data_IF_715204657830
#
_entry.id   IF_715204657830
#
_cell.length_a   1.000
_cell.length_b   1.000
_cell.length_c   1.000
_cell.angle_alpha   90.00
_cell.angle_beta   90.00
_cell.angle_gamma   90.00
#
_symmetry.space_group_name_H-M   'P 1'
#
loop_
_entity.id
_entity.type
_entity.pdbx_description
1 polymer ?
#
# COMPACT_ATOMS: atom_id res chain seq x y z
N UNK A 1 9.56 -16.51 -37.43
CA UNK A 1 8.73 -15.87 -36.07
C UNK A 1 8.20 -16.99 -35.51
N UNK A 2 8.03 -17.60 -34.33
CA UNK A 2 7.95 -18.17 -33.53
C UNK A 2 6.22 -18.61 -33.54
N UNK A 3 5.12 -19.17 -33.36
CA UNK A 3 3.96 -18.93 -33.80
C UNK A 3 3.49 -18.64 -32.20
N UNK A 4 3.94 -18.99 -31.08
CA UNK A 4 3.77 -18.17 -29.95
C UNK A 4 3.73 -16.62 -29.96
N UNK A 5 5.22 -15.99 -30.58
CA UNK A 5 5.28 -14.89 -30.36
C UNK A 5 4.36 -13.98 -31.21
N UNK A 6 3.96 -14.42 -32.44
CA UNK A 6 2.75 -13.93 -33.11
C UNK A 6 1.56 -13.77 -32.64
N UNK A 7 1.32 -15.07 -32.27
CA UNK A 7 -0.60 -15.06 -31.28
C UNK A 7 -0.57 -14.00 -30.39
N UNK A 8 1.26 -13.95 -29.28
CA UNK A 8 0.84 -12.58 -28.17
C UNK A 8 0.79 -11.73 -28.78
N UNK A 9 1.38 -11.05 -29.83
CA UNK A 9 1.40 -9.64 -30.65
C UNK A 9 0.21 -9.63 -30.92
N UNK A 10 -0.55 -10.67 -31.51
CA UNK A 10 -2.13 -10.66 -32.03
C UNK A 10 -3.45 -10.24 -31.36
N UNK A 11 -2.76 -10.74 -29.62
CA UNK A 11 -3.35 -11.08 -28.91
C UNK A 11 -3.36 -9.43 -27.66
N UNK A 12 -2.13 -9.07 -27.96
CA UNK A 12 -1.76 -7.97 -27.07
C UNK A 12 -2.29 -6.27 -28.25
N UNK A 13 -2.05 -6.83 -29.71
CA UNK A 13 -2.96 -5.74 -30.67
C UNK A 13 -4.75 -5.52 -30.43
N UNK A 14 -4.94 -6.78 -30.64
CA UNK A 14 -6.77 -7.27 -29.92
C UNK A 14 -6.36 -6.14 -28.59
N UNK A 15 -6.19 -6.40 -27.85
CA UNK A 15 -6.45 -6.04 -26.22
C UNK A 15 -6.05 -4.40 -26.50
N UNK A 16 -5.34 -3.81 -27.08
CA UNK A 16 -5.14 -2.64 -27.29
C UNK A 16 -6.35 -1.45 -28.06
N UNK A 17 -6.96 -2.64 -28.88
CA UNK A 17 -7.81 -2.34 -29.59
C UNK A 17 -9.47 -1.89 -28.69
N UNK A 18 -9.53 -3.05 -28.02
CA UNK A 18 -10.55 -2.77 -26.83
C UNK A 18 -10.12 -1.76 -26.31
N UNK A 19 -11.11 -0.41 -26.20
CA UNK A 19 -10.99 1.10 -25.37
C UNK A 19 -11.54 0.72 -24.17
N UNK A 20 -12.34 -0.09 -24.22
CA UNK A 20 -13.24 -0.40 -22.34
C UNK A 20 -12.49 -1.17 -22.05
N UNK A 21 -11.65 -2.09 -22.50
CA UNK A 21 -10.53 -2.91 -21.66
C UNK A 21 -9.68 -2.59 -21.13
N UNK A 22 -8.81 -1.75 -22.38
CA UNK A 22 -7.41 -0.96 -21.23
C UNK A 22 -8.12 0.28 -20.44
N UNK A 23 -9.39 1.05 -20.65
CA UNK A 23 -9.59 1.76 -20.25
C UNK A 23 -10.38 0.99 -18.12
N UNK A 24 -10.51 0.19 -18.54
CA UNK A 24 -11.12 -0.55 -17.18
C UNK A 24 -9.56 -1.08 -15.92
N UNK A 25 -8.97 -1.62 -17.27
CA UNK A 25 -7.50 -2.27 -16.75
C UNK A 25 -6.26 -1.04 -16.21
N UNK A 26 -6.30 0.00 -17.28
CA UNK A 26 -5.39 1.13 -16.69
C UNK A 26 -5.84 2.06 -15.84
N UNK A 27 -7.27 2.44 -16.27
CA UNK A 27 -7.43 4.35 -15.63
C UNK A 27 -8.44 3.73 -14.74
N UNK A 28 -9.03 2.94 -13.83
CA UNK A 28 -9.61 2.11 -13.06
C UNK A 28 -8.77 2.23 -11.31
N UNK A 29 -7.76 1.65 -11.49
CA UNK A 29 -6.72 1.29 -10.67
C UNK A 29 -6.10 2.56 -10.12
N UNK A 30 -5.53 3.58 -11.37
CA UNK A 30 -5.30 5.02 -10.88
C UNK A 30 -6.33 5.55 -10.73
N UNK A 31 -7.09 5.67 -11.28
CA UNK A 31 -8.41 7.06 -10.56
C UNK A 31 -8.73 6.98 -9.03
N UNK A 32 -8.96 5.22 -8.35
CA UNK A 32 -8.42 5.08 -7.08
C UNK A 32 -7.41 5.68 -6.55
N UNK A 33 -6.16 5.48 -7.04
CA UNK A 33 -5.15 5.99 -6.18
C UNK A 33 -5.06 7.35 -6.12
N UNK A 34 -5.27 7.77 -7.52
CA UNK A 34 -5.62 9.53 -7.21
C UNK A 34 -6.54 10.08 -6.76
N UNK A 35 -7.77 9.15 -6.47
CA UNK A 35 -8.89 9.57 -5.73
C UNK A 35 -8.34 9.90 -4.25
N UNK A 36 -8.13 8.57 -3.94
CA UNK A 36 -8.04 8.05 -1.80
C UNK A 36 -6.56 9.27 -1.95
N UNK A 37 -5.72 8.96 -2.85
CA UNK A 37 -4.56 10.12 -2.95
C UNK A 37 -5.17 11.15 -2.37
N UNK A 38 -5.67 11.76 -3.12
CA UNK A 38 -6.08 12.80 -2.66
C UNK A 38 -7.05 12.93 -1.90
N UNK A 39 -7.83 12.35 -1.08
CA UNK A 39 -8.40 12.77 -0.02
C UNK A 39 -7.77 12.37 0.99
N UNK A 40 -6.72 11.42 1.01
CA UNK A 40 -5.51 11.42 2.07
C UNK A 40 -4.37 11.86 2.03
N UNK A 41 -4.30 13.32 1.14
CA UNK A 41 -3.68 13.78 1.19
C UNK A 41 -3.94 15.37 1.71
N UNK A 42 -4.98 15.57 1.74
CA UNK A 42 -5.80 16.27 2.45
C UNK A 42 -6.29 16.81 3.50
N UNK A 43 -5.98 15.61 4.25
CA UNK A 43 -6.45 15.33 5.10
C UNK A 43 -4.96 15.53 6.43
N UNK A 44 -4.03 16.57 5.76
CA UNK A 44 -3.16 17.20 6.63
C UNK A 44 -4.12 18.68 7.23
N UNK A 45 -5.18 18.15 7.23
CA UNK A 45 -6.04 19.12 8.66
C UNK A 45 -6.34 18.47 9.68
N UNK A 46 -6.18 17.44 9.55
CA UNK A 46 -6.14 16.24 10.90
C UNK A 46 -5.38 17.09 12.10
N UNK A 47 -5.87 17.59 13.45
CA UNK A 47 -4.99 18.10 14.28
C UNK A 47 -3.87 17.09 14.42
N UNK A 48 -2.75 17.44 14.28
CA UNK A 48 -1.20 16.81 14.58
C UNK A 48 -1.56 16.50 15.96
N UNK A 49 -1.32 15.01 16.07
CA UNK A 49 -1.26 14.45 17.87
C UNK A 49 0.07 14.54 18.20
N UNK A 50 0.49 15.25 18.87
CA UNK A 50 1.83 15.18 19.37
C UNK A 50 1.81 14.67 21.04
N UNK A 51 2.67 13.31 21.14
CA UNK A 51 2.99 13.49 22.22
C UNK A 51 4.03 14.10 23.26
N UNK A 52 2.84 14.70 24.39
CA UNK A 52 3.76 15.44 25.56
C UNK A 52 4.44 15.05 26.40
N UNK A 53 5.96 14.65 26.63
CA UNK A 53 6.49 13.94 28.11
C UNK A 53 7.23 14.86 28.83
N UNK A 54 6.89 15.45 30.11
CA UNK A 54 7.15 16.67 30.91
C UNK A 54 8.26 15.20 31.79
N UNK A 55 9.54 16.06 31.70
CA UNK A 55 10.21 15.38 32.79
C UNK A 55 10.76 16.41 33.66
N UNK A 56 10.43 17.72 33.37
CA UNK A 56 10.86 18.76 34.49
C UNK A 56 9.86 19.10 35.17
N UNK A 57 8.58 19.25 35.37
CA UNK A 57 7.52 19.62 35.78
C UNK A 57 7.60 21.24 36.16
N UNK A 58 8.73 22.06 35.62
CA UNK A 58 8.56 22.80 35.85
C UNK A 58 7.74 24.44 35.28
N UNK A 59 7.40 25.79 36.02
CA UNK A 59 6.48 26.32 34.93
C UNK A 59 6.81 26.90 34.09
N UNK A 60 8.01 26.64 33.75
CA UNK A 60 8.40 27.02 32.32
C UNK A 60 8.10 25.75 30.99
N UNK A 61 7.97 24.06 31.49
CA UNK A 61 7.77 23.58 30.98
C UNK A 61 5.99 23.44 30.85
N UNK A 62 5.39 23.68 32.09
CA UNK A 62 4.01 24.26 31.47
C UNK A 62 3.73 25.36 30.38
N UNK A 63 4.76 26.37 30.82
CA UNK A 63 4.70 27.75 29.79
C UNK A 63 5.01 27.16 28.12
N UNK A 64 5.43 26.55 28.35
CA UNK A 64 5.91 25.87 26.68
C UNK A 64 5.29 24.83 25.92
N UNK A 65 4.50 24.19 27.15
CA UNK A 65 3.51 23.30 26.20
C UNK A 65 1.94 24.38 25.81
N UNK A 66 2.18 25.53 26.73
CA UNK A 66 0.72 26.05 26.91
C UNK A 66 1.29 26.96 25.09
N UNK A 67 2.40 27.51 24.94
CA UNK A 67 2.40 27.77 23.70
C UNK A 67 1.96 26.71 22.11
N UNK A 68 2.46 25.28 22.56
CA UNK A 68 2.04 24.01 21.40
C UNK A 68 0.60 24.33 21.58
N UNK A 69 -0.30 24.13 22.84
CA UNK A 69 -1.59 24.31 22.58
C UNK A 69 -2.52 25.22 22.08
N UNK A 70 -1.37 26.26 21.98
CA UNK A 70 -1.47 27.66 21.70
C UNK A 70 -2.05 27.52 19.91
N UNK A 71 -1.01 26.45 19.42
CA UNK A 71 -0.65 26.43 17.97
C UNK A 71 -2.50 25.76 16.97
N UNK A 72 -3.13 26.65 16.16
CA UNK A 72 -4.04 26.10 15.23
C UNK A 72 -4.01 24.58 15.19
N UNK A 73 -4.73 23.50 15.18
CA UNK A 73 -4.66 22.25 14.18
C UNK A 73 -3.70 21.43 15.13
N UNK A 74 -3.10 21.75 16.18
CA UNK A 74 -2.13 20.74 17.44
C UNK A 74 -2.81 20.52 18.28
N UNK A 75 -2.57 18.78 18.73
CA UNK A 75 -3.24 18.55 20.09
C UNK A 75 -2.34 17.39 20.73
N UNK A 76 -2.19 18.05 22.24
CA UNK A 76 -0.89 17.42 22.78
C UNK A 76 -1.95 16.31 23.85
N UNK A 77 -1.13 15.56 23.63
CA UNK A 77 -1.08 14.01 24.47
C UNK A 77 -0.52 13.97 25.82
N UNK A 78 -0.52 13.87 26.76
CA UNK A 78 0.48 13.34 27.93
C UNK A 78 0.04 12.13 28.37
N UNK A 79 1.29 11.67 28.47
CA UNK A 79 1.84 10.62 28.57
C UNK A 79 3.35 10.32 28.94
N UNK A 80 3.81 9.40 28.77
CA UNK A 80 5.03 8.68 29.85
C UNK A 80 5.96 8.59 28.00
N UNK A 81 7.27 8.32 28.14
CA UNK A 81 8.31 8.57 26.99
C UNK A 81 8.12 7.34 26.26
N UNK A 82 8.35 5.85 27.50
CA UNK A 82 7.87 4.93 26.81
C UNK A 82 6.38 4.14 26.32
N UNK A 83 5.40 5.09 26.98
CA UNK A 83 4.04 5.25 26.19
C UNK A 83 4.06 5.64 24.65
N UNK A 84 4.41 6.96 25.26
CA UNK A 84 4.95 7.87 23.69
C UNK A 84 5.29 7.19 22.65
N UNK A 85 6.29 6.34 23.03
CA UNK A 85 7.38 5.84 21.84
C UNK A 85 6.04 4.42 21.21
N UNK A 86 5.35 3.70 22.14
CA UNK A 86 4.51 2.71 21.54
C UNK A 86 3.36 3.20 21.14
N UNK A 87 3.03 3.96 21.28
CA UNK A 87 1.58 5.17 20.66
C UNK A 87 2.03 5.42 19.40
N UNK A 88 3.33 6.14 19.07
CA UNK A 88 3.69 6.53 18.26
C UNK A 88 4.10 5.32 17.05
N UNK A 89 5.06 4.23 17.90
CA UNK A 89 4.80 3.33 16.57
C UNK A 89 3.84 2.47 15.89
N UNK A 90 2.57 2.83 16.97
CA UNK A 90 1.54 2.13 15.84
C UNK A 90 0.81 3.26 15.47
N UNK A 91 1.00 4.54 15.55
CA UNK A 91 0.61 5.60 14.58
C UNK A 91 -1.15 6.45 15.27
N UNK A 92 -0.44 6.54 16.50
CA UNK A 92 -1.65 7.17 17.56
C UNK A 92 -1.19 8.55 17.69
N UNK A 93 -0.02 8.40 17.57
CA UNK A 93 0.81 10.17 17.74
C UNK A 93 1.30 10.21 16.70
N UNK A 94 1.61 11.64 16.25
CA UNK A 94 2.35 12.01 14.48
C UNK A 94 3.49 12.19 15.24
N UNK A 95 4.36 12.41 16.24
CA UNK A 95 5.54 12.60 16.52
C UNK A 95 5.54 13.29 18.49
N UNK A 96 6.94 13.18 18.90
CA UNK A 96 6.62 13.18 20.52
C UNK A 96 7.94 14.33 20.97
N UNK A 97 7.73 15.08 21.54
CA UNK A 97 8.48 16.29 22.37
C UNK A 97 8.99 16.05 23.81
N UNK A 98 9.63 15.64 23.84
CA UNK A 98 10.47 15.33 25.44
C UNK A 98 11.27 16.51 25.84
N UNK A 99 10.35 17.08 27.14
CA UNK A 99 10.89 17.70 27.81
C UNK A 99 11.94 17.42 28.87
N UNK A 100 13.26 17.62 28.90
CA UNK A 100 14.10 17.21 29.79
C UNK A 100 14.11 17.66 31.02
N UNK A 101 14.33 17.09 32.04
CA UNK A 101 14.86 17.64 33.43
C UNK A 101 16.13 18.76 33.46
N UNK A 102 15.57 19.68 34.15
CA UNK A 102 16.70 20.89 34.53
C UNK A 102 16.73 21.82 33.46
N UNK A 103 15.23 22.17 32.72
CA UNK A 103 14.76 22.61 31.70
C UNK A 103 14.75 24.45 32.18
N UNK A 104 13.87 24.27 33.00
CA UNK A 104 13.17 25.88 33.98
C UNK A 104 14.70 25.98 34.36
N UNK A 105 15.78 25.28 34.90
CA UNK A 105 16.41 25.82 35.84
C UNK A 105 17.74 26.71 34.71
N UNK A 106 17.52 26.29 33.71
CA UNK A 106 18.56 27.02 32.20
C UNK A 106 18.21 27.42 32.09
N UNK A 107 16.98 27.62 31.89
CA UNK A 107 16.03 29.44 31.70
C UNK A 107 16.25 30.12 32.61
N UNK A 108 16.01 29.92 33.82
CA UNK A 108 16.06 30.94 34.82
C UNK A 108 17.51 31.71 34.76
N UNK A 109 18.37 30.48 35.16
CA UNK A 109 19.72 30.52 34.80
C UNK A 109 20.08 31.98 33.70
N UNK A 110 19.75 31.84 32.81
CA UNK A 110 19.79 32.56 31.36
C UNK A 110 19.21 33.66 31.44
N UNK A 111 18.08 33.84 32.37
CA UNK A 111 17.21 35.42 32.58
C UNK A 111 17.88 36.05 33.80
N UNK A 112 18.62 35.13 34.53
CA UNK A 112 19.55 36.08 35.96
C UNK A 112 20.79 36.48 35.13
N UNK A 113 21.22 36.57 34.01
CA UNK A 113 22.69 37.11 32.76
C UNK A 113 23.35 35.67 33.31
N UNK A 114 23.40 34.42 33.44
CA UNK A 114 24.53 33.53 33.72
C UNK A 114 24.57 33.31 31.87
N UNK A 115 25.77 32.68 31.89
CA UNK A 115 25.94 31.50 30.50
C UNK A 115 24.93 30.27 31.11
N UNK A 116 23.75 30.42 30.50
CA UNK A 116 22.56 28.98 30.39
C UNK A 116 23.39 28.38 29.70
N UNK A 117 23.33 26.95 29.84
CA UNK A 117 23.87 26.00 28.98
C UNK A 117 22.72 25.23 28.03
N UNK A 118 22.78 25.17 26.75
CA UNK A 118 21.56 24.84 25.42
C UNK A 118 21.13 23.61 25.99
N UNK A 119 19.64 23.63 26.16
CA UNK A 119 18.90 22.44 26.39
C UNK A 119 18.19 21.84 25.25
N UNK A 120 18.87 20.58 25.13
CA UNK A 120 18.16 19.89 24.15
C UNK A 120 16.58 19.24 24.38
N UNK A 121 15.95 19.80 23.23
CA UNK A 121 14.34 19.43 23.58
C UNK A 121 14.45 17.94 22.37
N UNK A 122 14.23 16.94 23.05
CA UNK A 122 14.29 15.85 22.06
C UNK A 122 12.90 16.03 21.04
N UNK A 123 12.77 15.69 19.90
CA UNK A 123 11.60 15.80 19.16
C UNK A 123 11.61 14.28 18.05
N UNK A 124 11.20 14.00 18.59
CA UNK A 124 10.92 12.60 17.89
C UNK A 124 9.98 12.43 16.20
N UNK A 125 10.22 12.19 15.78
CA UNK A 125 9.98 12.16 14.34
C UNK A 125 10.41 11.08 13.87
N UNK A 126 9.01 10.55 12.54
CA UNK A 126 8.78 9.10 11.30
C UNK A 126 9.50 9.55 10.30
N UNK A 127 10.95 9.10 10.24
CA UNK A 127 11.31 9.50 8.64
C UNK A 127 10.81 9.39 7.52
N UNK A 128 9.72 8.19 7.63
CA UNK A 128 9.06 7.30 6.29
C UNK A 128 7.48 8.56 6.04
N UNK A 129 7.87 9.49 6.93
CA UNK A 129 6.56 10.95 7.46
C UNK A 129 7.45 11.74 6.66
N UNK A 130 8.40 12.28 6.17
CA UNK A 130 9.14 13.72 5.98
C UNK A 130 8.30 15.14 6.22
N UNK A 131 6.77 14.76 5.21
CA UNK A 131 5.66 15.96 5.21
C UNK A 131 5.47 16.15 6.98
N UNK A 132 4.82 15.44 7.51
CA UNK A 132 4.85 15.30 9.01
C UNK A 132 5.61 15.88 9.62
N UNK A 133 6.55 15.26 9.52
CA UNK A 133 7.86 16.17 10.26
C UNK A 133 8.36 17.20 10.01
N UNK A 134 8.08 17.89 8.60
CA UNK A 134 8.88 19.19 8.53
C UNK A 134 7.33 20.08 9.73
N UNK A 135 5.97 19.68 9.16
CA UNK A 135 5.11 20.33 9.98
C UNK A 135 5.36 20.53 11.33
N UNK A 136 5.73 18.92 12.06
CA UNK A 136 5.89 19.27 13.38
C UNK A 136 7.34 20.16 13.91
N UNK A 137 8.57 19.97 12.86
CA UNK A 137 9.49 21.11 12.73
C UNK A 137 9.48 21.87 12.72
N UNK A 138 8.42 22.59 12.08
CA UNK A 138 8.05 24.13 11.80
C UNK A 138 6.96 24.42 12.76
N UNK A 139 6.55 23.98 13.60
CA UNK A 139 5.94 23.86 14.65
C UNK A 139 6.71 24.27 15.96
N UNK A 140 7.67 23.41 16.04
CA UNK A 140 8.82 23.39 16.94
C UNK A 140 9.74 24.85 16.83
N UNK A 141 9.53 24.92 15.89
CA UNK A 141 10.69 26.26 15.38
C UNK A 141 9.67 27.69 15.88
N UNK A 142 8.21 27.52 15.35
CA UNK A 142 7.50 28.72 15.85
C UNK A 142 7.41 29.01 17.28
N UNK A 143 7.43 27.76 18.34
CA UNK A 143 7.11 28.35 19.48
C UNK A 143 8.69 28.21 20.14
N UNK A 144 9.51 27.79 19.72
CA UNK A 144 10.81 28.07 20.43
C UNK A 144 11.67 29.35 20.04
N UNK A 145 10.97 30.04 18.59
CA UNK A 145 11.33 31.16 18.05
C UNK A 145 10.92 32.07 19.07
N UNK A 146 9.42 31.97 19.62
CA UNK A 146 9.01 33.19 21.07
C UNK A 146 10.15 32.52 22.17
N UNK A 147 10.46 31.62 22.66
CA UNK A 147 11.61 30.97 23.31
C UNK A 147 12.64 32.33 23.64
N UNK A 148 13.39 31.66 22.64
CA UNK A 148 14.48 32.38 21.67
C UNK A 148 14.75 33.44 21.78
N UNK A 149 13.80 34.68 21.86
CA UNK A 149 13.37 36.32 21.43
C UNK A 149 14.03 37.28 22.37
N UNK A 150 15.58 37.18 22.60
CA UNK A 150 16.16 37.95 23.25
C UNK A 150 17.75 38.21 22.81
N UNK A 151 18.14 38.09 21.01
CA UNK A 151 18.95 38.34 21.02
C UNK A 151 20.58 37.63 21.68
N UNK A 152 20.20 36.99 22.20
CA UNK A 152 21.12 35.86 22.79
C UNK A 152 21.37 34.13 22.07
N UNK A 153 22.34 33.87 22.41
CA UNK A 153 22.54 32.17 21.63
C UNK A 153 21.11 31.48 22.09
N UNK A 154 20.73 30.75 21.29
CA UNK A 154 19.26 29.85 21.50
C UNK A 154 19.62 28.88 22.71
N UNK A 155 18.57 29.30 23.31
CA UNK A 155 18.61 28.21 24.67
C UNK A 155 18.36 27.03 24.56
N UNK A 156 17.20 27.03 23.68
CA UNK A 156 16.88 25.78 23.30
C UNK A 156 17.01 25.29 22.44
N UNK A 157 17.40 24.13 21.86
CA UNK A 157 17.65 23.68 20.28
C UNK A 157 16.81 22.40 20.38
N UNK A 158 16.30 22.25 19.16
CA UNK A 158 15.48 21.11 18.53
C UNK A 158 16.25 20.11 18.64
N UNK A 159 16.63 18.66 19.43
CA UNK A 159 17.34 17.26 19.14
C UNK A 159 16.62 16.39 18.28
N UNK A 160 16.80 16.31 16.96
CA UNK A 160 16.21 15.77 16.37
C UNK A 160 16.36 14.03 16.77
N UNK A 161 15.25 12.71 17.09
CA UNK A 161 15.19 11.55 17.24
C UNK A 161 14.00 11.13 16.36
N UNK A 162 14.88 9.86 15.88
CA UNK A 162 13.79 9.58 14.89
C UNK A 162 13.15 7.79 15.33
N UNK A 163 11.89 8.02 15.09
CA UNK A 163 11.53 6.52 15.72
C UNK A 163 10.33 5.68 14.51
N UNK A 164 10.70 4.60 13.51
CA UNK A 164 10.00 4.26 12.83
C UNK A 164 8.27 3.72 13.10
N UNK A 165 7.53 4.13 12.81
CA UNK A 165 6.16 3.95 12.93
C UNK A 165 6.19 2.47 11.92
N UNK A 166 5.19 1.22 12.05
CA UNK A 166 4.88 0.51 12.05
C UNK A 166 4.12 0.37 11.35
N UNK A 167 2.80 1.59 11.35
CA UNK A 167 1.70 1.52 10.43
C UNK A 167 2.32 3.10 9.26
N UNK A 168 1.94 2.38 8.04
CA UNK A 168 2.39 2.63 7.17
C UNK A 168 1.00 4.05 6.64
N UNK A 169 1.49 4.96 6.26
CA UNK A 169 0.64 5.91 5.25
C UNK A 169 -0.69 5.54 4.76
N UNK A 170 -1.77 6.25 4.32
CA UNK A 170 -2.82 5.22 3.67
C UNK A 170 -3.03 5.00 2.48
N UNK A 171 -1.76 5.89 1.93
CA UNK A 171 -0.70 6.11 0.68
C UNK A 171 -0.37 4.40 0.20
N UNK A 172 0.64 4.67 1.44
CA UNK A 172 1.85 3.65 1.65
C UNK A 172 1.04 2.41 1.25
N UNK A 173 0.24 2.17 2.31
CA UNK A 173 -0.61 1.14 2.14
C UNK A 173 -1.52 0.84 1.35
N UNK A 174 -2.17 1.70 0.33
CA UNK A 174 -3.18 1.56 -0.90
C UNK A 174 -2.36 1.46 -2.32
N UNK A 175 -1.15 2.17 -2.56
CA UNK A 175 -0.39 1.62 -3.89
C UNK A 175 -0.08 0.31 -4.01
N UNK A 176 0.34 -0.53 -3.15
CA UNK A 176 0.82 -2.09 -3.06
C UNK A 176 -0.62 -2.74 -3.19
N UNK A 177 -1.38 -2.53 -2.24
CA UNK A 177 -2.96 -3.00 -2.33
C UNK A 177 -3.84 -2.99 -3.77
N UNK A 178 -3.74 -1.76 -4.45
CA UNK A 178 -3.77 -1.49 -6.02
C UNK A 178 -3.07 -2.39 -7.08
N UNK A 179 -2.10 -2.44 -6.64
CA UNK A 179 -1.23 -3.59 -7.64
C UNK A 179 -2.08 -4.39 -7.26
N UNK A 180 -2.35 -4.93 -6.21
CA UNK A 180 -2.77 -6.75 -6.17
C UNK A 180 -3.81 -6.78 -6.13
N UNK A 181 -4.88 -6.04 -6.58
CA UNK A 181 -6.17 -5.75 -7.31
C UNK A 181 -5.80 -5.87 -8.17
N UNK A 182 -5.19 -4.94 -8.68
CA UNK A 182 -4.78 -4.93 -10.40
C UNK A 182 -4.63 -5.82 -11.08
N UNK A 183 -3.67 -6.87 -10.25
CA UNK A 183 -3.13 -7.78 -10.95
C UNK A 183 -4.37 -8.98 -10.57
N UNK A 184 -5.33 -9.19 -9.70
CA UNK A 184 -6.15 -9.85 -9.55
C UNK A 184 -7.40 -9.67 -10.53
N UNK A 185 -7.37 -8.77 -10.31
CA UNK A 185 -8.31 -8.47 -12.27
C UNK A 185 -7.72 -8.93 -13.52
N UNK A 186 -6.74 -8.68 -13.81
CA UNK A 186 -6.31 -8.86 -15.06
C UNK A 186 -6.29 -10.31 -15.35
N UNK A 187 -6.00 -11.23 -13.81
CA UNK A 187 -5.99 -12.79 -13.88
C UNK A 187 -7.31 -12.74 -13.84
N UNK A 188 -8.69 -13.20 -13.43
CA UNK A 188 -9.50 -13.49 -13.03
C UNK A 188 -10.69 -12.95 -14.61
N UNK A 189 -10.78 -11.52 -14.89
CA UNK A 189 -11.35 -11.68 -16.22
C UNK A 189 -10.87 -12.16 -17.21
N UNK A 190 -9.67 -12.58 -17.36
CA UNK A 190 -8.99 -13.29 -18.51
C UNK A 190 -10.59 -14.84 -18.81
N UNK A 191 -11.17 -14.96 -18.27
CA UNK A 191 -12.08 -15.90 -18.45
C UNK A 191 -13.09 -15.50 -19.48
N UNK A 192 -13.87 -13.88 -19.34
CA UNK A 192 -14.25 -13.56 -20.49
C UNK A 192 -14.18 -13.48 -22.00
N UNK A 193 -13.24 -13.35 -22.37
CA UNK A 193 -12.51 -13.74 -23.94
C UNK A 193 -12.17 -14.93 -23.90
N UNK A 194 -12.45 -15.42 -23.20
CA UNK A 194 -11.97 -17.12 -23.36
C UNK A 194 -13.33 -17.94 -23.52
N UNK A 195 -14.38 -17.56 -22.91
CA UNK A 195 -15.37 -18.11 -22.63
C UNK A 195 -16.30 -17.45 -23.98
N UNK A 196 -16.21 -16.02 -24.56
CA UNK A 196 -16.30 -15.21 -26.21
C UNK A 196 -16.42 -15.87 -27.27
N UNK A 197 -14.48 -16.96 -27.21
CA UNK A 197 -14.34 -17.48 -27.93
C UNK A 197 -14.79 -18.51 -28.54
N UNK A 198 -14.89 -19.42 -27.34
CA UNK A 198 -15.53 -21.09 -27.29
C UNK A 198 -16.76 -20.31 -28.03
N UNK A 199 -17.34 -19.40 -27.55
CA UNK A 199 -19.09 -19.72 -27.62
C UNK A 199 -19.24 -18.88 -29.17
N UNK A 200 -18.57 -18.12 -29.77
CA UNK A 200 -18.09 -18.00 -31.10
C UNK A 200 -17.59 -18.78 -31.93
N UNK A 201 -17.56 -20.17 -31.38
CA UNK A 201 -16.76 -20.93 -32.51
C UNK A 201 -15.19 -20.38 -32.79
N UNK A 202 -14.79 -19.57 -32.10
CA UNK A 202 -13.30 -18.99 -32.60
C UNK A 202 -12.12 -20.45 -32.48
N UNK A 203 -12.39 -20.91 -31.00
CA UNK A 203 -11.53 -21.91 -30.89
C UNK A 203 -11.15 -23.47 -31.48
N UNK A 204 -12.69 -23.24 -32.22
CA UNK A 204 -12.22 -24.69 -32.84
C UNK A 204 -12.34 -24.46 -33.99
N UNK A 205 -11.81 -22.97 -34.97
CA UNK A 205 -10.97 -22.96 -36.15
C UNK A 205 -9.66 -22.85 -35.76
N UNK A 206 -9.79 -22.40 -34.66
CA UNK A 206 -7.77 -22.01 -34.39
C UNK A 206 -7.46 -23.31 -34.19
N UNK A 207 -8.64 -24.53 -33.86
CA UNK A 207 -8.08 -26.18 -34.07
C UNK A 207 -7.71 -26.38 -35.19
N UNK A 208 -8.65 -26.20 -36.09
CA UNK A 208 -8.66 -26.71 -37.44
C UNK A 208 -6.91 -26.29 -38.54
N UNK A 209 -6.29 -25.09 -37.87
CA UNK A 209 -4.49 -24.81 -37.97
C UNK A 209 -4.08 -25.47 -37.31
N UNK A 210 -2.06 -25.91 -37.63
CA UNK A 210 -1.43 -26.54 -37.16
C UNK A 210 -0.75 -25.72 -35.84
N UNK A 211 -1.34 -25.25 -35.26
CA UNK A 211 -1.13 -24.47 -33.61
C UNK A 211 -1.32 -25.53 -32.59
N UNK A 212 -0.48 -25.70 -31.81
CA UNK A 212 -0.15 -26.46 -30.57
C UNK A 212 -1.15 -26.02 -29.66
N UNK A 213 -2.13 -26.25 -28.65
CA UNK A 213 -2.60 -26.06 -27.46
C UNK A 213 -2.05 -25.28 -26.70
N UNK A 214 -0.91 -25.80 -26.61
CA UNK A 214 0.16 -25.03 -25.56
C UNK A 214 0.59 -23.48 -26.10
N UNK A 215 0.43 -23.31 -27.44
CA UNK A 215 0.60 -21.78 -27.75
C UNK A 215 -0.11 -20.81 -27.89
N UNK A 216 -1.47 -21.69 -27.98
CA UNK A 216 -2.62 -20.51 -27.23
C UNK A 216 -2.58 -20.40 -26.12
N UNK A 217 -2.66 -21.21 -25.49
CA UNK A 217 -2.67 -20.74 -23.64
C UNK A 217 -1.56 -20.08 -23.52
N UNK A 218 -0.45 -20.51 -24.15
CA UNK A 218 1.04 -19.56 -23.01
C UNK A 218 0.89 -18.55 -23.75
N UNK A 219 0.20 -18.19 -25.30
CA UNK A 219 0.16 -17.18 -25.91
C UNK A 219 -0.57 -16.01 -24.92
N UNK A 220 -1.79 -16.57 -24.67
CA UNK A 220 -2.55 -15.74 -23.48
C UNK A 220 -1.91 -15.59 -21.92
N UNK A 221 -1.12 -16.18 -21.48
CA UNK A 221 -0.57 -16.30 -20.25
C UNK A 221 0.61 -14.94 -20.36
N UNK A 222 1.29 -15.14 -21.46
CA UNK A 222 2.75 -14.57 -21.83
C UNK A 222 1.91 -12.64 -22.07
N UNK A 223 0.81 -13.03 -22.53
CA UNK A 223 0.26 -11.57 -22.65
C UNK A 223 -0.27 -10.71 -21.60
N UNK A 224 -1.27 -11.49 -21.02
CA UNK A 224 -1.51 -11.49 -19.23
C UNK A 224 -0.44 -10.87 -18.43
N UNK A 225 0.66 -11.77 -17.88
CA UNK A 225 1.55 -11.36 -17.48
C UNK A 225 2.38 -9.81 -17.73
N UNK A 226 2.50 -9.83 -19.18
CA UNK A 226 3.28 -7.99 -19.79
C UNK A 226 1.85 -7.26 -19.24
N UNK A 227 1.01 -7.60 -19.64
CA UNK A 227 0.07 -6.23 -18.75
C UNK A 227 0.43 -6.24 -17.64
N UNK A 228 0.34 -7.34 -16.48
CA UNK A 228 0.49 -7.00 -15.33
C UNK A 228 1.59 -6.17 -14.62
N UNK A 229 2.89 -6.73 -15.27
CA UNK A 229 4.10 -5.72 -15.21
C UNK A 229 3.98 -4.58 -16.31
N UNK A 230 3.40 -4.10 -16.93
CA UNK A 230 3.05 -2.78 -17.43
C UNK A 230 1.88 -1.68 -16.81
N UNK A 231 1.10 -2.72 -15.78
CA UNK A 231 0.16 -2.34 -15.11
C UNK A 231 0.60 -1.97 -13.64
N UNK A 232 2.36 -2.75 -13.03
CA UNK A 232 3.10 -2.61 -12.16
C UNK A 232 3.79 -1.87 -12.04
N UNK A 233 4.26 -1.35 -13.14
CA UNK A 233 5.38 0.03 -13.80
C UNK A 233 4.46 1.04 -13.53
N UNK A 234 3.51 1.37 -14.07
CA UNK A 234 2.61 2.52 -14.03
C UNK A 234 2.33 2.84 -12.49
N UNK A 235 1.91 1.60 -12.12
CA UNK A 235 1.11 1.48 -10.62
C UNK A 235 2.26 2.36 -9.70
N UNK A 236 3.29 1.87 -10.02
CA UNK A 236 4.67 1.88 -9.40
C UNK A 236 5.03 3.31 -9.24
N UNK A 237 4.87 3.93 -10.56
CA UNK A 237 5.54 5.16 -11.03
C UNK A 237 4.87 6.07 -10.67
N UNK A 238 3.11 6.33 -10.42
CA UNK A 238 2.43 7.03 -9.88
C UNK A 238 2.62 7.01 -8.58
N UNK A 239 2.15 6.31 -7.66
CA UNK A 239 2.79 5.90 -6.11
C UNK A 239 4.00 6.90 -5.71
N UNK A 240 4.86 6.19 -6.92
CA UNK A 240 6.51 7.27 -6.47
C UNK A 240 6.35 9.15 -6.12
N UNK A 241 5.88 9.08 -7.56
CA UNK A 241 6.28 10.47 -8.41
C UNK A 241 5.27 11.71 -8.48
N UNK A 242 4.07 11.00 -7.62
CA UNK A 242 3.06 11.31 -7.34
C UNK A 242 2.32 11.96 -6.00
N UNK A 243 2.74 10.67 -5.14
CA UNK A 243 2.64 10.41 -4.02
C UNK A 243 3.83 10.28 -2.86
N UNK A 244 4.66 10.42 -3.37
CA UNK A 244 6.01 10.08 -2.82
C UNK A 244 6.01 8.47 -1.88
N UNK A 245 5.76 8.26 -2.46
CA UNK A 245 6.10 6.77 -1.99
C UNK A 245 7.07 6.16 -1.83
N UNK A 246 8.36 5.90 -1.54
CA UNK A 246 8.73 5.48 -0.78
C UNK A 246 9.16 4.09 -0.82
N UNK A 247 10.58 3.11 -2.18
CA UNK A 247 9.61 1.90 -2.37
C UNK A 247 11.36 1.37 -2.03
N UNK A 248 11.03 1.20 -0.65
CA UNK A 248 12.56 0.19 0.19
C UNK A 248 12.77 -0.77 0.26
N UNK A 249 12.02 -1.72 -0.64
CA UNK A 249 12.30 -3.09 -0.97
C UNK A 249 12.87 -3.35 -2.67
N UNK A 250 13.21 -4.56 -2.59
CA UNK A 250 13.81 -5.31 -3.68
C UNK A 250 12.92 -5.40 -4.88
N UNK A 251 12.65 -4.64 -5.84
CA UNK A 251 12.17 -4.52 -7.10
C UNK A 251 11.83 -6.31 -7.76
N UNK A 252 12.85 -7.00 -7.67
CA UNK A 252 13.25 -8.26 -8.34
C UNK A 252 12.25 -9.08 -7.80
N UNK A 253 11.94 -8.89 -6.24
CA UNK A 253 11.00 -9.68 -5.31
C UNK A 253 9.25 -9.42 -5.75
N UNK A 254 9.12 -7.82 -5.68
CA UNK A 254 7.84 -7.59 -6.41
C UNK A 254 8.07 -8.30 -8.06
N UNK A 255 8.68 -7.62 -8.49
CA UNK A 255 8.13 -8.74 -9.87
C UNK A 255 8.02 -10.06 -9.72
N UNK A 256 8.39 -10.93 -8.99
CA UNK A 256 8.54 -12.15 -8.42
C UNK A 256 6.83 -12.35 -7.99
N UNK A 257 6.25 -11.74 -6.85
CA UNK A 257 5.17 -11.64 -6.39
C UNK A 257 3.73 -11.29 -7.64
N UNK A 258 4.25 -10.12 -8.58
CA UNK A 258 3.52 -9.96 -9.67
C UNK A 258 3.85 -11.04 -10.53
N UNK A 259 4.82 -12.00 -10.90
CA UNK A 259 4.46 -12.52 -12.32
C UNK A 259 3.61 -13.86 -11.41
N UNK A 260 4.04 -14.34 -10.07
CA UNK A 260 2.98 -15.22 -9.33
C UNK A 260 1.59 -15.00 -8.95
N UNK A 261 1.27 -13.78 -8.56
CA UNK A 261 0.01 -13.32 -8.75
C UNK A 261 -0.92 -13.31 -9.95
N UNK A 262 -0.07 -13.21 -10.88
CA UNK A 262 -0.89 -12.88 -12.59
C UNK A 262 -1.08 -13.91 -13.06
N UNK A 263 0.00 -15.32 -12.75
CA UNK A 263 -0.05 -16.55 -12.79
C UNK A 263 -1.19 -17.23 -11.61
N UNK A 264 -1.19 -17.20 -10.51
CA UNK A 264 -2.36 -17.87 -9.59
C UNK A 264 -3.81 -17.22 -9.98
N UNK A 265 -4.14 -15.92 -10.32
CA UNK A 265 -5.72 -15.57 -10.85
C UNK A 265 -6.00 -15.64 -12.10
N UNK A 266 -5.20 -15.76 -12.67
CA UNK A 266 -5.03 -15.98 -14.26
C UNK A 266 -5.41 -18.01 -14.22
N UNK A 267 -5.03 -18.64 -13.87
CA UNK A 267 -5.25 -20.08 -13.27
C UNK A 267 -6.93 -19.97 -12.49
N UNK A 268 -7.13 -19.11 -11.82
CA UNK A 268 -8.59 -18.67 -11.28
C UNK A 268 -9.63 -18.77 -12.48
N UNK A 269 -9.39 -17.64 -13.12
CA UNK A 269 -10.04 -17.05 -14.29
C UNK A 269 -10.38 -18.01 -15.71
N UNK A 270 -9.56 -19.57 -15.74
CA UNK A 270 -9.19 -20.37 -16.35
C UNK A 270 -10.35 -21.52 -15.78
N UNK A 271 -10.63 -21.46 -14.29
CA UNK A 271 -11.39 -22.57 -13.31
C UNK A 271 -12.51 -21.54 -13.91
N UNK A 272 -12.94 -20.46 -13.79
CA UNK A 272 -14.56 -19.57 -14.06
C UNK A 272 -14.69 -20.16 -15.81
N UNK A 273 -13.70 -19.73 -16.65
CA UNK A 273 -13.64 -20.32 -17.32
C UNK A 273 -14.38 -21.87 -18.25
N UNK A 274 -14.19 -22.90 -17.37
CA UNK A 274 -14.27 -24.50 -17.12
C UNK A 274 -15.82 -24.38 -16.85
N UNK A 275 -16.40 -23.76 -16.03
CA UNK A 275 -17.66 -23.88 -15.31
C UNK A 275 -18.86 -23.04 -16.28
N UNK A 276 -18.38 -21.99 -17.39
CA UNK A 276 -18.85 -21.11 -17.57
C UNK A 276 -19.32 -21.57 -19.25
N UNK A 277 -20.32 -21.22 -19.92
CA UNK A 277 -20.80 -21.55 -21.33
C UNK A 277 -20.89 -20.21 -22.04
N UNK A 278 -21.51 -19.20 -21.22
CA UNK A 278 -21.63 -18.50 -22.20
C UNK A 278 -20.55 -17.15 -21.47
N UNK A 279 -20.62 -16.19 -22.50
CA UNK A 279 -19.82 -14.46 -22.04
C UNK A 279 -20.66 -14.51 -20.77
N UNK A 280 -21.81 -13.74 -20.97
CA UNK A 280 -22.77 -13.24 -19.79
C UNK A 280 -22.81 -14.00 -18.67
N UNK A 281 -22.44 -15.32 -18.58
CA UNK A 281 -21.96 -16.36 -17.27
C UNK A 281 -20.98 -16.10 -16.75
N UNK A 282 -19.72 -16.53 -17.96
CA UNK A 282 -18.90 -15.75 -17.40
C UNK A 282 -18.28 -14.34 -16.61
N UNK A 283 -19.11 -13.43 -17.20
CA UNK A 283 -19.16 -11.98 -16.51
C UNK A 283 -19.68 -12.43 -14.76
N UNK A 284 -20.53 -12.80 -14.76
CA UNK A 284 -21.93 -12.62 -13.61
C UNK A 284 -20.64 -13.68 -12.77
N UNK A 285 -19.95 -14.61 -12.89
CA UNK A 285 -19.08 -15.63 -12.47
C UNK A 285 -18.29 -14.51 -11.71
N UNK A 286 -17.36 -14.54 -12.79
CA UNK A 286 -16.47 -13.46 -12.39
C UNK A 286 -16.30 -12.31 -11.29
N UNK A 287 -17.51 -11.26 -11.53
CA UNK A 287 -17.87 -10.36 -10.78
C UNK A 287 -18.36 -10.91 -9.55
N UNK A 288 -18.83 -12.10 -8.96
CA UNK A 288 -19.47 -12.72 -8.07
C UNK A 288 -18.53 -13.20 -7.31
N UNK A 289 -17.32 -13.67 -7.80
CA UNK A 289 -15.94 -13.87 -7.30
C UNK A 289 -15.01 -12.91 -6.36
N UNK A 290 -14.68 -11.69 -7.68
CA UNK A 290 -14.16 -11.03 -7.24
C UNK A 290 -14.36 -9.89 -6.10
N UNK A 291 -15.98 -9.77 -6.33
CA UNK A 291 -16.25 -8.00 -4.96
C UNK A 291 -15.94 -8.64 -3.88
N UNK A 292 -16.50 -9.83 -3.24
CA UNK A 292 -15.97 -10.50 -1.90
C UNK A 292 -14.26 -10.78 -1.53
N UNK A 293 -13.94 -11.13 -2.69
CA UNK A 293 -12.07 -10.68 -2.82
C UNK A 293 -11.93 -9.47 -2.21
N UNK A 294 -12.13 -8.76 -3.03
CA UNK A 294 -11.77 -7.16 -3.74
C UNK A 294 -11.89 -6.84 -1.45
N UNK A 295 -12.68 -7.07 -1.12
CA UNK A 295 -13.23 -5.71 0.55
C UNK A 295 -12.94 -6.72 1.33
N UNK A 296 -13.08 -8.13 1.35
CA UNK A 296 -12.32 -9.17 2.21
C UNK A 296 -11.14 -9.28 2.33
N UNK A 297 -10.42 -9.21 1.35
CA UNK A 297 -8.61 -9.41 1.36
C UNK A 297 -7.78 -8.64 2.02
N UNK A 298 -8.49 -7.41 2.76
CA UNK A 298 -7.48 -6.35 3.27
C UNK A 298 -6.57 -5.18 2.80
N UNK A 299 -7.16 -5.41 1.24
CA UNK A 299 -6.99 -4.27 0.16
C UNK A 299 -6.94 -2.80 0.21
N UNK A 300 -8.56 -2.75 0.87
CA UNK A 300 -9.38 -1.77 1.15
C UNK A 300 -9.38 -1.13 2.64
N UNK A 301 -9.58 -2.38 3.97
CA UNK A 301 -9.59 -2.28 5.09
C UNK A 301 -8.84 -2.94 5.71
N UNK A 302 -7.97 -2.67 6.97
CA UNK A 302 -6.98 -3.56 7.32
C UNK A 302 -8.30 -5.12 8.01
N UNK A 303 -7.08 -6.20 7.46
CA UNK A 303 -7.99 -7.35 8.23
C UNK A 303 -8.46 -7.25 10.13
N UNK A 304 -7.20 -6.93 10.90
CA UNK A 304 -7.50 -6.68 12.16
C UNK A 304 -9.06 -5.86 12.51
N UNK A 305 -8.92 -4.95 11.43
CA UNK A 305 -10.67 -4.18 11.63
C UNK A 305 -11.98 -5.27 11.67
N UNK A 306 -11.81 -5.80 11.00
CA UNK A 306 -13.23 -6.69 10.34
C UNK A 306 -13.45 -7.80 11.76
N UNK A 307 -14.81 -8.22 11.42
CA UNK A 307 -15.49 -9.07 12.88
C UNK A 307 -14.44 -10.33 12.66
N UNK A 308 -14.68 -11.16 13.58
CA UNK A 308 -13.87 -12.15 13.71
C UNK A 308 -13.63 -13.13 12.61
N UNK A 309 -15.21 -13.74 12.22
CA UNK A 309 -15.27 -14.47 11.23
C UNK A 309 -15.10 -14.14 9.63
N UNK A 310 -15.19 -12.72 9.86
CA UNK A 310 -14.73 -12.28 8.08
C UNK A 310 -13.33 -12.06 7.56
N UNK A 311 -12.36 -12.34 8.92
CA UNK A 311 -10.88 -12.65 9.34
C UNK A 311 -10.57 -14.19 8.87
N UNK A 312 -11.24 -15.16 9.22
CA UNK A 312 -11.22 -16.38 8.63
C UNK A 312 -11.12 -16.58 7.37
N UNK A 313 -12.81 -15.87 6.47
CA UNK A 313 -12.67 -15.68 5.23
C UNK A 313 -11.30 -15.03 4.42
N UNK A 314 -10.68 -14.27 5.12
CA UNK A 314 -9.86 -13.37 4.28
C UNK A 314 -8.66 -14.31 4.33
N UNK A 315 -8.36 -15.32 5.53
CA UNK A 315 -7.09 -15.63 5.65
C UNK A 315 -6.62 -16.88 4.22
N UNK A 316 -8.27 -17.45 3.85
CA UNK A 316 -8.22 -18.22 2.53
C UNK A 316 -8.43 -17.48 1.14
N UNK A 317 -8.55 -16.25 1.36
CA UNK A 317 -8.47 -15.55 -0.11
C UNK A 317 -7.07 -15.32 -0.73
N UNK A 318 -6.49 -15.46 -1.83
CA UNK A 318 -5.30 -14.88 -2.40
C UNK A 318 -4.32 -14.08 -2.51
N UNK A 319 -5.57 -13.04 -2.66
CA UNK A 319 -5.25 -11.26 -2.96
C UNK A 319 -5.12 -10.67 -1.38
N UNK A 320 -5.74 -11.51 -0.19
CA UNK A 320 -4.57 -11.40 0.75
C UNK A 320 -3.17 -11.19 0.95
N UNK A 321 -2.78 -12.82 0.66
CA UNK A 321 -1.47 -12.97 0.45
C UNK A 321 -0.44 -12.21 -0.33
N UNK A 322 -0.97 -12.35 -1.67
CA UNK A 322 -0.48 -11.11 -2.72
C UNK A 322 -0.13 -9.87 -2.35
N UNK A 323 -1.53 -9.38 -1.35
CA UNK A 323 -1.14 -7.61 -1.49
C UNK A 323 -0.25 -7.32 -0.12
N UNK A 324 -0.26 -8.44 1.10
CA UNK A 324 0.45 -8.05 2.16
C UNK A 324 1.85 -8.82 1.57
N UNK A 325 2.10 -9.47 0.97
CA UNK A 325 3.43 -9.68 0.01
C UNK A 325 4.17 -8.50 -0.49
N UNK A 326 2.86 -7.65 -1.23
CA UNK A 326 3.80 -6.92 -2.09
C UNK A 326 3.79 -5.19 -0.80
N UNK A 327 2.68 -4.93 0.33
CA UNK A 327 3.32 -4.01 1.22
C UNK A 327 4.20 -4.16 1.93
N UNK A 328 4.72 -5.56 2.20
CA UNK A 328 5.91 -6.04 2.76
C UNK A 328 7.35 -5.84 2.09
N UNK A 329 7.34 -5.72 0.86
CA UNK A 329 8.57 -5.71 0.17
C UNK A 329 8.18 -4.21 -0.63
N UNK A 330 7.29 -3.47 -1.06
CA UNK A 330 7.23 -2.30 -1.20
C UNK A 330 7.74 -1.04 -0.76
N UNK A 331 6.75 -1.43 0.64
CA UNK A 331 6.93 -0.06 1.70
C UNK A 331 7.31 -0.86 2.85
N UNK A 332 7.44 -2.26 3.33
CA UNK A 332 8.19 -2.20 4.56
C UNK A 332 6.67 -2.24 5.77
N UNK A 333 5.44 -2.79 5.00
CA UNK A 333 4.50 -3.01 6.05
C UNK A 333 4.57 -4.05 7.05
N UNK A 334 3.81 -4.03 7.98
CA UNK A 334 3.58 -5.01 9.10
C UNK A 334 3.49 -6.24 7.93
N UNK A 335 3.74 -7.24 8.33
CA UNK A 335 3.45 -8.65 7.86
C UNK A 335 2.45 -8.98 8.62
N UNK A 336 1.09 -9.53 7.55
CA UNK A 336 0.29 -10.28 7.80
C UNK A 336 0.60 -11.68 8.06
N UNK A 337 1.48 -12.15 7.26
CA UNK A 337 2.08 -13.93 7.13
C UNK A 337 3.47 -13.31 6.91
N UNK A 338 4.68 -13.98 6.93
CA UNK A 338 5.64 -14.54 6.52
C UNK A 338 5.71 -14.33 4.93
N UNK A 339 7.03 -14.06 3.93
CA UNK A 339 6.91 -13.51 3.04
C UNK A 339 6.57 -15.21 2.14
N UNK A 340 7.57 -16.29 2.52
CA UNK A 340 7.54 -17.80 2.00
C UNK A 340 6.10 -17.52 1.91
N UNK A 341 5.06 -17.76 3.08
CA UNK A 341 3.81 -17.99 3.42
C UNK A 341 2.95 -17.46 1.86
N UNK A 342 3.09 -16.26 2.32
CA UNK A 342 2.37 -15.66 0.72
C UNK A 342 2.69 -16.41 -0.41
N UNK A 343 3.87 -16.28 -0.75
CA UNK A 343 4.35 -17.07 -1.66
C UNK A 343 3.78 -18.55 -2.26
N UNK A 344 3.84 -19.40 -1.01
CA UNK A 344 3.30 -20.69 -0.81
C UNK A 344 1.62 -20.57 -0.94
N UNK A 345 0.93 -19.96 -0.54
CA UNK A 345 -0.61 -19.76 -0.88
C UNK A 345 -0.73 -19.68 -2.30
N UNK A 346 -0.16 -18.73 -2.77
CA UNK A 346 -0.38 -18.11 -4.03
C UNK A 346 -0.02 -19.30 -4.66
N UNK A 347 0.98 -19.94 -4.68
CA UNK A 347 1.47 -21.04 -5.40
C UNK A 347 1.16 -22.58 -5.12
N UNK A 348 0.01 -22.61 -4.25
CA UNK A 348 -1.08 -23.51 -3.95
C UNK A 348 -2.71 -23.33 -4.58
N UNK A 349 -2.38 -21.99 -4.42
CA UNK A 349 -3.88 -21.80 -5.41
C UNK A 349 -3.57 -21.64 -7.18
N UNK A 350 -2.06 -21.66 -7.67
CA UNK A 350 -1.68 -21.80 -8.73
C UNK A 350 -1.98 -23.32 -8.92
N UNK A 351 -1.91 -24.04 -8.31
CA UNK A 351 -1.17 -25.51 -8.79
C UNK A 351 -2.47 -26.04 -8.75
N UNK A 352 -3.83 -25.33 -7.76
CA UNK A 352 -5.14 -26.53 -7.43
C UNK A 352 -5.95 -25.63 -8.54
N UNK A 353 -5.82 -24.36 -9.01
CA UNK A 353 -6.91 -24.08 -9.85
C UNK A 353 -6.52 -24.41 -11.34
N UNK A 354 -4.74 -24.74 -11.70
CA UNK A 354 -4.44 -25.23 -12.99
C UNK A 354 -4.93 -26.87 -12.83
N UNK A 355 -4.89 -27.45 -11.92
CA UNK A 355 -5.10 -28.66 -11.87
C UNK A 355 -6.54 -28.93 -12.17
N UNK A 356 -7.18 -28.07 -11.83
CA UNK A 356 -9.44 -28.23 -11.84
C UNK A 356 -9.34 -27.78 -13.49
N UNK A 357 -8.90 -26.43 -14.13
CA UNK A 357 -8.87 -25.97 -15.46
C UNK A 357 -8.45 -26.79 -16.17
N UNK A 358 -7.02 -27.44 -16.22
CA UNK A 358 -6.70 -28.55 -16.72
C UNK A 358 -7.74 -30.12 -17.15
N UNK A 359 -8.42 -30.50 -16.27
CA UNK A 359 -9.08 -31.75 -16.19
C UNK A 359 -10.42 -31.07 -16.82
N UNK A 360 -10.96 -30.56 -16.21
CA UNK A 360 -12.21 -29.50 -16.44
C UNK A 360 -12.78 -29.21 -18.26
N UNK A 361 -11.75 -27.99 -18.70
CA UNK A 361 -11.66 -27.52 -19.60
C UNK A 361 -11.67 -28.19 -20.97
N UNK A 362 -13.02 -27.91 -21.63
CA UNK A 362 -13.37 -28.52 -22.23
C UNK A 362 -12.99 -27.85 -24.10
N UNK A 363 -12.06 -27.74 -25.09
CA UNK A 363 -11.94 -27.35 -26.15
C UNK A 363 -12.64 -27.01 -27.31
N UNK A 364 -14.20 -27.68 -27.02
CA UNK A 364 -15.22 -27.94 -27.94
C UNK A 364 -16.36 -26.96 -27.60
#
# INVERSE_FOLDING_TARGET
MNALFALTLANIRSYLRDRAAVFWTIAFPLVFIVMFGLIFQGSGGARLKLGWVDSDASPAAAQLKAGFAGLDGLTLVETTRDEAIAEMKLGDVDGIIVVPSGYGASLAAAASGGTGTPVELDVFTDPSRPQLAGSIYQAVGTVLGVVNLGGRPPLVIPSPQTVQTTNLNAISYFVPSMLGLSIMQVGIFAAIPLVADREKLILKRLAATPLRRWQLVGSNVLMRVLIAFTQAVIIVAVGTLAFGVEITGSLLIVAGFVTLGAMAFLSLGYVIASFTKTEDAANGLTSMIQFPMMFLSGAFFQIDQMPQFLQVIARIIPLTYLADALRQVMVGGAPFAPLWVCAAVLLGWLVVCFGIAARRFEWQ
#
